data_IF_138716193454
#
_entry.id   IF_138716193454
#
_cell.length_a   1.000
_cell.length_b   1.000
_cell.length_c   1.000
_cell.angle_alpha   90.00
_cell.angle_beta   90.00
_cell.angle_gamma   90.00
#
_symmetry.space_group_name_H-M   'P 1'
#
loop_
_entity.id
_entity.type
_entity.pdbx_description
1 polymer ?
#
# COMPACT_ATOMS: atom_id res chain seq x y z
N UNK A 1 -15.49 -24.77 8.12
CA UNK A 1 -16.10 -24.00 7.03
C UNK A 1 -16.06 -22.39 7.75
N UNK A 2 -16.95 -21.60 6.72
CA UNK A 2 -16.89 -19.99 6.77
C UNK A 2 -18.70 -19.86 7.05
N UNK A 3 -19.09 -20.53 6.49
CA UNK A 3 -20.93 -20.41 6.57
C UNK A 3 -21.28 -21.73 6.45
N UNK A 4 -22.99 -22.11 6.90
CA UNK A 4 -23.23 -22.91 6.43
C UNK A 4 -23.77 -22.67 5.11
N UNK A 5 -23.90 -24.43 3.77
CA UNK A 5 -24.33 -24.49 2.77
C UNK A 5 -25.40 -24.33 2.87
N UNK A 6 -26.52 -23.82 1.21
CA UNK A 6 -27.87 -23.98 1.09
C UNK A 6 -27.74 -25.77 0.52
N UNK A 7 -28.69 -26.75 0.92
CA UNK A 7 -30.07 -26.03 1.16
C UNK A 7 -30.26 -26.05 2.94
N UNK A 8 -29.71 -25.87 3.86
CA UNK A 8 -29.45 -26.18 5.33
C UNK A 8 -30.78 -24.98 5.85
N UNK A 9 -31.79 -25.07 6.41
CA UNK A 9 -32.81 -24.28 6.64
C UNK A 9 -31.88 -23.08 7.79
N UNK A 10 -32.49 -21.78 7.28
CA UNK A 10 -31.66 -20.85 8.52
C UNK A 10 -32.64 -20.21 9.06
N UNK A 11 -32.49 -20.16 10.63
CA UNK A 11 -33.33 -19.47 11.61
C UNK A 11 -33.48 -18.03 11.39
N UNK A 12 -32.21 -17.80 10.75
CA UNK A 12 -32.16 -16.28 11.52
C UNK A 12 -31.10 -15.81 10.32
N UNK A 13 -30.71 -14.28 9.84
CA UNK A 13 -30.27 -13.47 8.83
C UNK A 13 -28.48 -14.01 9.84
N UNK A 14 -28.16 -14.51 11.13
CA UNK A 14 -26.86 -14.69 11.90
C UNK A 14 -26.13 -15.71 11.73
N UNK A 15 -27.11 -17.08 11.67
CA UNK A 15 -27.33 -18.48 11.77
C UNK A 15 -26.27 -18.90 10.41
N UNK A 16 -26.50 -18.08 9.35
CA UNK A 16 -25.57 -19.00 8.30
C UNK A 16 -24.33 -18.83 9.02
N UNK A 17 -23.74 -17.75 9.53
CA UNK A 17 -21.95 -17.57 10.08
C UNK A 17 -21.85 -18.55 11.47
N UNK A 18 -23.25 -19.37 11.87
CA UNK A 18 -23.07 -20.36 13.00
C UNK A 18 -22.12 -21.44 12.77
N UNK A 19 -21.11 -21.33 12.45
CA UNK A 19 -20.74 -22.57 12.53
C UNK A 19 -19.79 -23.37 13.21
N UNK A 20 -19.78 -24.84 13.70
CA UNK A 20 -19.35 -25.40 15.29
C UNK A 20 -17.52 -25.63 15.62
N UNK A 21 -17.25 -24.54 16.34
CA UNK A 21 -15.42 -24.89 16.38
C UNK A 21 -15.47 -25.13 17.41
N UNK A 22 -14.55 -27.01 17.22
CA UNK A 22 -14.00 -27.57 18.38
C UNK A 22 -12.88 -27.69 18.30
N UNK A 23 -12.20 -27.78 19.30
CA UNK A 23 -10.57 -28.07 19.75
C UNK A 23 -10.49 -28.99 19.98
N UNK A 24 -9.78 -30.40 19.52
CA UNK A 24 -9.82 -31.78 20.35
C UNK A 24 -8.51 -32.15 20.92
N UNK A 25 -8.00 -32.66 21.95
CA UNK A 25 -6.68 -33.20 21.95
C UNK A 25 -7.17 -34.63 22.70
N UNK A 26 -5.85 -35.33 22.37
CA UNK A 26 -5.92 -36.29 23.87
C UNK A 26 -5.72 -36.22 24.60
N UNK A 27 -4.81 -35.13 25.25
CA UNK A 27 -4.03 -35.16 26.20
C UNK A 27 -5.17 -33.66 26.95
N UNK A 28 -6.64 -33.44 26.55
CA UNK A 28 -7.35 -32.42 27.32
C UNK A 28 -8.17 -33.27 28.93
N UNK A 29 -7.78 -32.00 29.52
CA UNK A 29 -8.18 -32.80 30.87
C UNK A 29 -9.04 -32.89 31.79
N UNK A 30 -9.99 -31.72 30.68
CA UNK A 30 -11.36 -31.44 30.81
C UNK A 30 -12.14 -30.74 29.62
N UNK A 31 -13.43 -30.95 29.12
CA UNK A 31 -14.33 -30.29 28.42
C UNK A 31 -14.53 -29.20 28.94
N UNK A 32 -14.48 -27.66 28.17
CA UNK A 32 -14.90 -26.83 28.26
C UNK A 32 -15.43 -26.28 27.31
N UNK A 33 -16.62 -25.47 27.12
CA UNK A 33 -17.31 -24.27 26.43
C UNK A 33 -16.94 -22.78 26.38
N UNK A 34 -17.10 -22.12 24.93
CA UNK A 34 -16.59 -21.23 25.71
C UNK A 34 -18.42 -20.32 24.81
N UNK A 35 -19.05 -19.93 25.29
CA UNK A 35 -20.36 -18.71 25.04
C UNK A 35 -19.83 -17.40 24.50
N UNK A 36 -18.79 -16.86 24.61
CA UNK A 36 -18.47 -15.66 23.76
C UNK A 36 -18.10 -15.93 22.70
N UNK A 37 -18.36 -14.40 21.58
CA UNK A 37 -18.54 -14.58 19.90
C UNK A 37 -17.13 -14.64 19.65
N UNK A 38 -16.69 -15.61 18.65
CA UNK A 38 -15.57 -15.56 17.72
C UNK A 38 -15.79 -15.77 16.33
N UNK A 39 -14.86 -15.26 15.98
CA UNK A 39 -14.82 -15.68 14.26
C UNK A 39 -13.53 -16.60 13.86
N UNK A 40 -13.18 -16.89 12.39
CA UNK A 40 -12.35 -17.42 11.96
C UNK A 40 -11.05 -16.93 12.12
N UNK A 41 -11.22 -15.77 12.00
CA UNK A 41 -10.01 -14.56 12.28
C UNK A 41 -9.19 -14.60 13.71
N UNK A 42 -10.03 -15.03 14.64
CA UNK A 42 -9.32 -15.48 15.64
C UNK A 42 -8.24 -16.69 16.20
N UNK A 43 -8.45 -17.25 14.94
CA UNK A 43 -7.92 -19.06 15.73
C UNK A 43 -6.24 -18.58 15.41
N UNK A 44 -5.90 -17.75 14.23
CA UNK A 44 -4.63 -17.71 14.12
C UNK A 44 -4.06 -16.99 14.88
N UNK A 45 -4.23 -15.91 15.44
CA UNK A 45 -4.14 -14.98 16.87
C UNK A 45 -3.34 -15.60 17.70
N UNK A 46 -4.82 -16.91 18.21
CA UNK A 46 -4.92 -17.48 18.99
C UNK A 46 -3.82 -18.60 19.28
N UNK A 47 -3.59 -19.14 18.12
CA UNK A 47 -2.71 -20.81 18.37
C UNK A 47 -1.46 -19.82 17.99
N UNK A 48 -1.26 -19.04 17.96
CA UNK A 48 0.03 -18.48 17.60
C UNK A 48 0.76 -17.58 18.75
N UNK A 49 -0.19 -17.19 19.58
CA UNK A 49 0.17 -16.39 20.92
C UNK A 49 0.18 -18.01 22.03
N UNK A 50 -0.16 -18.99 21.38
CA UNK A 50 -0.39 -19.94 22.61
C UNK A 50 1.04 -20.56 22.63
N UNK A 51 1.18 -20.86 21.34
CA UNK A 51 3.22 -21.48 20.45
C UNK A 51 3.78 -20.75 21.33
N UNK A 52 4.13 -19.57 21.05
CA UNK A 52 4.87 -18.68 21.44
C UNK A 52 4.82 -18.49 23.05
N UNK A 53 4.26 -18.80 23.85
CA UNK A 53 3.69 -18.74 24.87
C UNK A 53 4.27 -19.57 25.78
N UNK A 54 4.02 -20.60 25.02
CA UNK A 54 4.49 -21.77 25.82
C UNK A 54 5.00 -22.93 25.33
N UNK A 55 5.81 -22.31 24.03
CA UNK A 55 7.24 -23.53 23.29
C UNK A 55 7.96 -22.62 22.80
N UNK A 56 9.33 -23.46 22.84
CA UNK A 56 10.17 -22.25 22.05
C UNK A 56 9.79 -22.18 20.34
N UNK A 57 9.77 -20.99 20.17
CA UNK A 57 8.59 -20.59 18.83
C UNK A 57 9.41 -19.21 18.59
N UNK A 58 9.25 -18.82 16.94
CA UNK A 58 10.11 -17.61 16.93
C UNK A 58 8.86 -16.21 17.02
N UNK A 59 9.28 -15.48 17.96
CA UNK A 59 8.86 -14.37 18.27
C UNK A 59 8.17 -13.57 17.16
N UNK A 60 6.91 -13.00 16.61
CA UNK A 60 6.44 -12.45 16.03
C UNK A 60 5.97 -10.90 16.84
N UNK A 61 6.83 -9.65 16.16
CA UNK A 61 6.46 -8.69 17.06
C UNK A 61 5.70 -7.91 16.28
N UNK A 62 5.49 -7.55 15.22
CA UNK A 62 4.06 -6.99 14.24
C UNK A 62 3.64 -8.21 13.22
N UNK A 63 2.52 -7.81 13.22
CA UNK A 63 1.65 -9.14 12.26
C UNK A 63 0.65 -8.22 11.74
N UNK A 64 0.06 -8.38 10.67
CA UNK A 64 -1.84 -8.13 9.76
C UNK A 64 -2.70 -8.83 10.25
N UNK A 65 -2.84 -9.58 11.27
CA UNK A 65 -3.89 -9.97 11.73
C UNK A 65 -4.86 -8.91 12.16
N UNK A 66 -6.45 -9.03 11.84
CA UNK A 66 -7.65 -8.32 11.77
C UNK A 66 -8.44 -7.87 13.27
N UNK A 67 -8.05 -9.48 13.94
CA UNK A 67 -8.08 -10.03 15.28
C UNK A 67 -7.71 -9.95 15.84
N UNK A 68 -7.66 -10.00 17.39
CA UNK A 68 -6.92 -10.10 18.60
C UNK A 68 -6.66 -11.16 19.36
N UNK A 69 -7.97 -12.55 19.22
CA UNK A 69 -7.83 -13.88 19.25
C UNK A 69 -8.51 -14.22 19.64
N UNK A 70 -9.01 -15.46 20.04
CA UNK A 70 -10.40 -16.10 20.29
C UNK A 70 -11.01 -15.71 22.00
N UNK A 71 -12.20 -15.17 22.22
CA UNK A 71 -12.61 -14.92 23.34
C UNK A 71 -12.76 -16.04 24.17
N UNK A 72 -12.19 -16.38 25.36
CA UNK A 72 -12.55 -18.12 25.58
C UNK A 72 -13.18 -17.54 27.08
N UNK A 73 -14.05 -16.72 27.09
CA UNK A 73 -15.26 -16.50 28.20
C UNK A 73 -15.92 -17.62 28.28
N UNK A 74 -16.31 -18.03 29.51
CA UNK A 74 -17.76 -18.55 29.69
C UNK A 74 -19.12 -18.52 29.95
N UNK A 75 -19.08 -16.98 29.94
CA UNK A 75 -20.96 -16.26 29.66
C UNK A 75 -20.29 -15.96 28.51
N UNK A 76 -21.84 -15.53 27.75
CA UNK A 76 -22.17 -14.72 26.85
C UNK A 76 -21.72 -13.64 26.92
N UNK A 77 -20.99 -13.41 26.23
CA UNK A 77 -20.30 -11.76 25.34
C UNK A 77 -19.71 -11.61 23.94
N UNK A 78 -19.46 -10.45 23.35
CA UNK A 78 -18.74 -10.14 22.49
C UNK A 78 -17.61 -9.10 22.79
N UNK A 79 -16.49 -9.32 22.44
CA UNK A 79 -15.38 -8.37 22.85
C UNK A 79 -14.96 -7.60 21.07
N UNK A 80 -15.61 -8.32 19.36
CA UNK A 80 -14.87 -8.57 18.71
C UNK A 80 -16.12 -7.40 17.77
N UNK A 81 -15.28 -7.21 16.87
CA UNK A 81 -16.03 -6.39 16.01
C UNK A 81 -15.97 -7.02 14.08
N UNK A 82 -16.96 -7.30 14.08
CA UNK A 82 -16.97 -8.89 12.45
C UNK A 82 -17.75 -8.10 11.68
N UNK A 83 -17.28 -7.68 10.24
CA UNK A 83 -17.83 -7.56 8.95
C UNK A 83 -17.60 -9.17 8.45
N UNK A 84 -19.45 -8.99 8.21
CA UNK A 84 -19.92 -10.04 7.61
C UNK A 84 -19.85 -10.04 5.76
N UNK A 85 -20.03 -10.97 5.36
CA UNK A 85 -19.82 -11.18 3.89
C UNK A 85 -21.18 -12.33 3.14
N UNK A 86 -22.38 -11.65 3.31
CA UNK A 86 -23.42 -12.90 3.38
C UNK A 86 -23.79 -13.30 1.85
N UNK A 87 -23.13 -12.32 1.19
CA UNK A 87 -22.92 -12.54 -0.60
C UNK A 87 -22.02 -12.23 -0.90
N UNK A 88 -21.05 -12.97 -2.07
CA UNK A 88 -19.45 -12.76 -2.55
C UNK A 88 -19.66 -11.65 -3.10
N UNK A 89 -18.63 -10.87 -2.17
CA UNK A 89 -18.22 -9.58 -2.80
C UNK A 89 -18.42 -8.58 -2.25
N UNK A 90 -19.58 -8.42 -1.02
CA UNK A 90 -20.27 -7.39 -0.62
C UNK A 90 -20.35 -7.87 0.99
N UNK A 91 -19.79 -6.71 1.29
CA UNK A 91 -19.74 -6.80 3.41
C UNK A 91 -20.88 -5.70 3.73
N UNK A 92 -21.67 -6.23 4.04
CA UNK A 92 -23.34 -5.48 4.20
C UNK A 92 -23.62 -5.47 5.78
N UNK A 93 -23.10 -6.59 6.81
CA UNK A 93 -23.40 -7.07 7.60
C UNK A 93 -22.46 -6.96 8.76
N UNK A 94 -22.95 -6.76 10.11
CA UNK A 94 -21.34 -6.68 10.69
C UNK A 94 -22.17 -6.72 12.19
N UNK A 95 -21.17 -7.18 13.09
CA UNK A 95 -20.97 -7.84 14.72
C UNK A 95 -20.56 -6.53 15.28
N UNK A 96 -21.17 -5.49 16.09
CA UNK A 96 -20.76 -4.59 17.11
C UNK A 96 -21.58 -4.77 18.08
N UNK A 97 -20.55 -5.01 18.81
CA UNK A 97 -20.67 -5.90 20.52
C UNK A 97 -21.62 -6.55 20.52
N UNK A 98 -23.15 -7.02 21.29
CA UNK A 98 -23.94 -7.93 21.25
C UNK A 98 -25.13 -8.01 20.36
N UNK A 99 -24.96 -6.85 19.21
CA UNK A 99 -25.83 -6.62 17.84
C UNK A 99 -25.15 -7.24 16.47
N UNK A 100 -26.31 -7.63 15.83
CA UNK A 100 -26.17 -7.27 14.89
C UNK A 100 -26.53 -6.32 13.53
N UNK A 101 -25.86 -5.95 13.12
CA UNK A 101 -26.53 -5.02 11.65
C UNK A 101 -26.53 -5.98 10.90
N UNK A 102 -27.82 -5.84 10.22
CA UNK A 102 -28.06 -6.38 9.11
C UNK A 102 -29.41 -6.08 8.06
N UNK A 103 -28.93 -5.81 7.13
CA UNK A 103 -29.85 -4.79 5.68
C UNK A 103 -30.28 -3.51 6.31
N UNK A 104 -29.39 -2.62 7.01
CA UNK A 104 -29.79 -1.31 7.64
C UNK A 104 -30.49 -1.45 8.91
N UNK A 105 -30.79 -2.77 9.34
CA UNK A 105 -31.29 -3.14 10.57
C UNK A 105 -30.99 -3.45 11.94
N UNK A 106 -30.92 -2.95 13.31
CA UNK A 106 -30.20 -4.06 14.27
C UNK A 106 -31.02 -4.61 14.93
N UNK A 107 -30.05 -6.08 15.32
CA UNK A 107 -30.48 -7.27 16.11
C UNK A 107 -29.72 -7.11 17.44
N UNK A 108 -30.21 -7.52 18.32
CA UNK A 108 -29.59 -8.05 19.30
C UNK A 108 -29.20 -9.42 19.55
N UNK A 109 -27.84 -9.84 19.61
CA UNK A 109 -28.08 -10.86 19.93
C UNK A 109 -28.15 -12.34 21.32
N UNK A 110 -28.41 -13.05 21.55
CA UNK A 110 -28.60 -13.40 22.67
C UNK A 110 -27.23 -14.70 22.44
N UNK A 111 -27.71 -15.59 24.05
CA UNK A 111 -26.96 -16.49 24.56
C UNK A 111 -26.55 -17.84 23.97
N UNK A 112 -27.50 -18.11 22.89
CA UNK A 112 -28.15 -18.94 21.95
C UNK A 112 -27.86 -18.82 20.86
N UNK A 113 -26.90 -18.02 20.74
CA UNK A 113 -26.93 -17.28 18.99
C UNK A 113 -27.82 -17.26 18.18
N UNK A 114 -28.91 -16.76 18.51
CA UNK A 114 -30.04 -16.06 18.51
C UNK A 114 -30.22 -14.80 18.05
N UNK A 115 -31.22 -14.37 17.18
CA UNK A 115 -30.96 -13.06 16.93
C UNK A 115 -32.54 -12.37 17.25
N UNK A 116 -32.63 -11.43 17.52
CA UNK A 116 -34.35 -10.32 17.75
C UNK A 116 -34.02 -9.15 17.14
N UNK A 117 -35.28 -8.15 16.69
CA UNK A 117 -34.78 -7.06 15.93
C UNK A 117 -35.31 -6.14 17.50
N UNK A 118 -34.32 -5.29 17.31
CA UNK A 118 -34.19 -4.20 18.22
C UNK A 118 -33.93 -2.64 17.59
N UNK A 119 -34.69 -1.46 18.35
CA UNK A 119 -34.47 -0.07 17.69
C UNK A 119 -34.03 0.81 18.67
N UNK A 120 -32.93 0.92 18.54
CA UNK A 120 -31.65 1.68 19.29
C UNK A 120 -30.61 2.15 18.26
N UNK A 121 -31.80 3.91 18.16
CA UNK A 121 -30.75 4.47 16.66
C UNK A 121 -29.28 4.91 16.99
N UNK A 122 -29.09 5.71 18.06
CA UNK A 122 -27.81 5.41 18.53
C UNK A 122 -26.96 4.74 18.08
N UNK A 123 -27.21 3.09 18.70
CA UNK A 123 -26.23 2.08 18.21
C UNK A 123 -26.41 1.78 16.99
N UNK A 124 -27.48 1.90 16.08
CA UNK A 124 -27.85 1.65 15.30
C UNK A 124 -26.48 2.45 14.16
N UNK A 125 -26.74 3.67 14.34
CA UNK A 125 -25.75 4.56 13.99
C UNK A 125 -24.27 4.49 13.79
N UNK A 126 -23.88 4.25 15.02
CA UNK A 126 -22.71 3.44 15.95
C UNK A 126 -22.27 2.35 15.15
N UNK A 127 -23.17 1.17 14.62
CA UNK A 127 -22.62 -0.13 13.84
C UNK A 127 -22.22 0.53 12.55
N UNK A 128 -22.99 1.04 11.99
CA UNK A 128 -23.10 1.95 9.92
C UNK A 128 -21.81 2.34 10.32
N UNK A 129 -21.67 3.12 11.20
CA UNK A 129 -20.41 4.04 11.17
C UNK A 129 -19.11 3.08 11.06
N UNK A 130 -19.14 2.37 11.69
CA UNK A 130 -17.94 1.54 12.41
C UNK A 130 -17.96 0.20 11.28
N UNK A 131 -18.92 -0.12 10.65
CA UNK A 131 -19.29 -0.69 9.19
C UNK A 131 -18.43 -0.11 8.02
N UNK A 132 -18.89 1.40 7.93
CA UNK A 132 -18.29 2.24 6.80
C UNK A 132 -16.60 2.74 7.26
N UNK A 133 -16.03 2.74 8.21
CA UNK A 133 -14.49 3.11 8.67
C UNK A 133 -14.04 1.92 8.00
N UNK A 134 -14.39 0.08 8.41
CA UNK A 134 -13.85 -0.93 8.11
C UNK A 134 -13.55 -0.92 6.57
N UNK A 135 -14.90 -0.94 6.10
CA UNK A 135 -14.91 -0.77 4.10
C UNK A 135 -14.01 0.25 3.64
N UNK A 136 -13.82 1.24 4.84
CA UNK A 136 -12.79 2.53 4.21
C UNK A 136 -11.17 2.11 4.03
N UNK A 137 -11.02 1.18 5.49
CA UNK A 137 -9.99 0.86 5.77
C UNK A 137 -9.16 -0.03 4.83
N UNK A 138 -10.25 -1.17 4.57
CA UNK A 138 -10.45 -2.41 3.96
C UNK A 138 -10.02 -1.97 2.61
N UNK A 139 -11.04 -1.04 2.01
CA UNK A 139 -10.34 -0.87 0.46
C UNK A 139 -8.71 -0.39 0.24
N UNK A 140 -8.50 0.81 1.32
CA UNK A 140 -7.37 1.41 0.92
C UNK A 140 -6.20 0.15 1.31
N UNK A 141 -6.42 -0.50 2.18
CA UNK A 141 -5.02 -1.53 2.18
C UNK A 141 -5.29 -2.56 1.05
N UNK A 142 -6.28 -3.26 0.46
CA UNK A 142 -6.44 -4.02 -0.61
C UNK A 142 -5.91 -3.18 -1.82
N UNK A 143 -6.38 -1.95 -2.22
CA UNK A 143 -6.60 -1.71 -3.18
C UNK A 143 -5.14 -0.64 -3.37
N UNK A 144 -4.42 -0.40 -2.92
CA UNK A 144 -3.01 0.35 -2.27
C UNK A 144 -1.53 -0.51 -2.06
N UNK A 145 -2.28 -1.77 -2.01
CA UNK A 145 -1.25 -2.99 -1.71
C UNK A 145 -0.54 -2.69 -0.31
N UNK A 146 -1.16 -1.96 0.71
CA UNK A 146 -0.65 -1.64 1.87
C UNK A 146 -1.00 -2.53 3.50
N UNK A 147 -1.22 -4.09 2.89
CA UNK A 147 -1.48 -5.23 3.98
C UNK A 147 -0.21 -5.62 4.90
N UNK A 148 0.88 -5.72 3.97
CA UNK A 148 2.46 -5.69 4.49
C UNK A 148 3.16 -4.88 4.07
N UNK A 149 4.20 -4.33 4.70
CA UNK A 149 4.81 -3.28 4.06
C UNK A 149 6.04 -3.92 2.96
N UNK A 150 6.48 -3.72 1.32
CA UNK A 150 7.34 -4.10 1.16
C UNK A 150 8.65 -4.46 1.06
N UNK A 151 8.94 -3.38 1.89
CA UNK A 151 10.38 -3.50 3.06
C UNK A 151 10.09 -3.93 3.50
N UNK A 152 9.43 -5.21 4.51
CA UNK A 152 9.65 -6.00 5.12
C UNK A 152 9.58 -7.25 4.52
N UNK A 153 9.56 -7.43 3.28
CA UNK A 153 8.64 -8.92 2.37
C UNK A 153 10.20 -9.62 2.17
N UNK A 154 10.36 -10.53 2.89
CA UNK A 154 11.55 -11.58 2.82
C UNK A 154 10.72 -12.58 1.59
N UNK A 155 9.96 -12.63 1.05
CA UNK A 155 9.71 -13.61 0.05
C UNK A 155 9.24 -13.26 -1.18
N UNK A 156 9.86 -11.64 -1.29
CA UNK A 156 10.32 -11.27 -2.44
C UNK A 156 11.19 -11.36 -3.53
N UNK A 157 11.02 -12.41 -4.50
CA UNK A 157 12.39 -12.81 -4.94
C UNK A 157 13.09 -11.75 -5.86
N UNK A 158 14.26 -12.24 -5.76
CA UNK A 158 15.30 -10.52 -6.27
C UNK A 158 14.71 -10.36 -7.61
N UNK A 159 14.24 -9.02 -7.91
CA UNK A 159 13.65 -8.57 -9.20
C UNK A 159 14.93 -9.07 -10.49
N UNK A 160 16.13 -8.95 -10.30
CA UNK A 160 17.03 -9.13 -11.27
C UNK A 160 17.94 -10.26 -10.62
N UNK A 161 18.54 -11.01 -10.90
CA UNK A 161 19.58 -12.26 -11.12
C UNK A 161 20.47 -12.05 -11.77
N UNK A 162 21.88 -12.06 -10.71
CA UNK A 162 22.67 -11.98 -11.22
C UNK A 162 23.91 -12.81 -11.80
N UNK A 163 24.64 -12.48 -12.98
CA UNK A 163 25.70 -13.20 -13.24
C UNK A 163 26.44 -13.97 -12.75
N UNK A 164 27.46 -14.31 -12.80
CA UNK A 164 28.86 -14.61 -11.79
C UNK A 164 29.63 -13.36 -11.90
N UNK A 165 30.08 -13.18 -12.89
CA UNK A 165 30.46 -11.79 -13.19
C UNK A 165 30.18 -10.13 -12.63
N UNK A 166 28.91 -10.27 -12.54
CA UNK A 166 28.52 -9.12 -11.54
C UNK A 166 28.39 -9.13 -10.21
N UNK A 167 27.96 -10.45 -9.85
CA UNK A 167 28.71 -10.90 -8.53
C UNK A 167 29.71 -10.72 -7.85
N UNK A 168 31.18 -11.26 -8.31
CA UNK A 168 31.91 -10.57 -8.38
C UNK A 168 32.21 -9.23 -8.35
N UNK A 169 31.59 -8.32 -9.42
CA UNK A 169 32.26 -6.79 -9.23
C UNK A 169 31.52 -6.42 -8.16
N UNK A 170 29.94 -7.06 -8.10
CA UNK A 170 29.29 -6.48 -6.74
C UNK A 170 30.08 -6.48 -5.43
N UNK A 171 30.41 -7.86 -4.95
CA UNK A 171 31.99 -7.98 -4.45
C UNK A 171 32.34 -7.82 -3.78
N UNK A 172 33.45 -6.79 -5.47
CA UNK A 172 34.61 -6.16 -5.03
C UNK A 172 34.46 -4.78 -4.67
N UNK A 173 33.55 -4.35 -5.50
CA UNK A 173 33.14 -2.80 -5.17
C UNK A 173 32.17 -2.51 -3.56
N UNK A 174 31.65 -3.64 -3.27
CA UNK A 174 30.34 -2.94 -1.75
C UNK A 174 31.37 -3.77 -0.78
N UNK A 175 32.46 -4.65 -0.76
CA UNK A 175 32.67 -5.45 0.40
C UNK A 175 33.19 -4.31 1.84
N UNK A 176 32.26 -4.31 2.46
CA UNK A 176 32.72 -3.57 4.00
C UNK A 176 31.96 -2.15 3.89
N UNK A 177 30.97 -1.87 3.12
CA UNK A 177 30.45 -0.19 2.76
C UNK A 177 28.92 -0.65 3.05
N UNK A 178 28.39 0.34 3.75
CA UNK A 178 26.39 0.56 3.75
C UNK A 178 25.89 0.80 2.57
N UNK A 179 24.84 0.40 2.36
CA UNK A 179 23.67 0.97 1.04
C UNK A 179 24.06 2.06 0.74
N UNK A 180 24.17 3.18 1.81
CA UNK A 180 24.26 4.59 1.30
C UNK A 180 25.43 4.72 1.19
N UNK A 181 26.98 4.20 0.98
CA UNK A 181 27.47 4.26 0.08
C UNK A 181 27.36 4.00 -0.51
N UNK A 182 27.57 2.74 -0.65
CA UNK A 182 26.91 1.60 -2.09
C UNK A 182 26.34 2.88 -3.08
N UNK A 183 25.39 3.48 -2.92
CA UNK A 183 24.34 4.49 -3.10
C UNK A 183 25.49 5.72 -4.15
N UNK A 184 26.03 6.20 -3.06
CA UNK A 184 26.97 7.16 -3.51
C UNK A 184 28.17 6.76 -4.47
N UNK A 185 28.86 5.25 -4.67
CA UNK A 185 29.27 4.99 -5.57
C UNK A 185 28.46 4.49 -6.54
N UNK A 186 27.47 4.67 -7.06
CA UNK A 186 26.38 4.26 -7.81
C UNK A 186 26.21 5.37 -8.56
N UNK A 187 26.16 6.92 -7.99
CA UNK A 187 25.88 7.93 -8.51
C UNK A 187 27.63 8.62 -9.03
N UNK A 188 28.43 8.49 -8.21
CA UNK A 188 30.15 8.58 -9.00
C UNK A 188 30.30 7.65 -10.21
N UNK A 189 30.04 6.59 -10.52
CA UNK A 189 30.42 5.93 -11.70
C UNK A 189 29.05 6.27 -12.65
N UNK A 190 27.48 6.97 -12.28
CA UNK A 190 27.01 8.17 -13.14
C UNK A 190 27.54 8.96 -13.61
N UNK A 191 27.91 9.74 -12.85
CA UNK A 191 28.89 11.15 -13.15
C UNK A 191 29.90 10.94 -13.72
N UNK A 192 31.02 9.78 -13.48
CA UNK A 192 31.91 8.96 -14.77
C UNK A 192 31.17 8.68 -16.45
N UNK A 193 29.99 8.65 -16.21
CA UNK A 193 29.60 7.96 -17.58
C UNK A 193 29.47 6.36 -17.39
N UNK A 194 29.77 5.77 -16.64
CA UNK A 194 30.09 3.92 -16.60
C UNK A 194 28.44 3.46 -15.76
N UNK A 195 27.48 3.75 -16.94
CA UNK A 195 26.61 3.58 -16.71
C UNK A 195 26.02 2.12 -16.41
N UNK A 196 26.71 1.46 -16.53
CA UNK A 196 26.74 -0.07 -16.39
C UNK A 196 26.82 -0.63 -14.62
N UNK A 197 27.93 -0.23 -14.51
CA UNK A 197 28.37 -0.33 -12.89
C UNK A 197 27.42 0.48 -11.94
N UNK A 198 27.28 1.77 -12.55
CA UNK A 198 26.27 2.66 -12.10
C UNK A 198 25.01 1.91 -11.59
N UNK A 199 24.06 1.23 -12.88
CA UNK A 199 22.91 0.52 -12.98
C UNK A 199 23.12 -1.22 -11.83
N UNK A 200 24.31 -1.70 -12.36
CA UNK A 200 24.70 -2.66 -11.34
C UNK A 200 24.28 -2.14 -10.10
N UNK A 201 25.11 -1.58 -9.43
CA UNK A 201 24.83 -1.16 -7.95
C UNK A 201 23.52 -0.73 -7.68
N UNK A 202 22.94 -0.17 -8.48
CA UNK A 202 21.40 0.07 -8.35
C UNK A 202 20.75 -1.14 -8.18
N UNK A 203 21.06 -2.33 -9.28
CA UNK A 203 20.07 -3.32 -9.18
C UNK A 203 20.21 -3.82 -7.75
N UNK A 204 21.60 -3.93 -7.46
CA UNK A 204 21.98 -4.78 -6.00
C UNK A 204 21.42 -4.22 -4.96
N UNK A 205 21.31 -2.35 -5.02
CA UNK A 205 20.60 -1.84 -3.88
C UNK A 205 18.61 -2.45 -4.28
N UNK A 206 18.35 -2.58 -4.92
CA UNK A 206 17.03 -2.52 -5.30
C UNK A 206 16.81 -4.04 -5.24
N UNK A 207 17.41 -4.80 -4.81
CA UNK A 207 17.55 -6.36 -4.50
C UNK A 207 17.06 -6.43 -3.33
N UNK A 208 17.67 -5.73 -2.53
CA UNK A 208 17.55 -5.40 -0.94
C UNK A 208 16.19 -4.91 -0.90
N UNK A 209 16.12 -3.81 -0.87
CA UNK A 209 14.95 -2.64 -1.45
C UNK A 209 14.48 -2.09 -2.22
N UNK A 210 13.67 -2.68 -2.57
CA UNK A 210 12.69 -2.76 -3.49
C UNK A 210 12.02 -1.43 -3.52
N UNK A 211 11.56 -0.24 -2.57
CA UNK A 211 11.24 0.57 -2.77
C UNK A 211 12.27 2.10 -2.78
N UNK A 212 13.42 1.46 -2.50
CA UNK A 212 14.87 2.92 -2.81
C UNK A 212 14.42 3.88 -3.79
N UNK A 213 13.47 4.73 -3.83
CA UNK A 213 13.32 5.41 -4.60
C UNK A 213 14.31 6.24 -5.53
N UNK A 214 14.97 6.90 -4.66
CA UNK A 214 16.66 7.59 -5.43
C UNK A 214 17.12 6.38 -6.12
N UNK A 215 18.41 4.95 -5.81
CA UNK A 215 18.58 4.16 -6.67
C UNK A 215 17.48 4.13 -7.98
N UNK A 216 16.82 3.65 -7.83
CA UNK A 216 15.47 3.50 -8.95
C UNK A 216 15.55 4.39 -9.74
N UNK A 217 15.57 6.11 -9.39
CA UNK A 217 15.48 6.97 -10.43
C UNK A 217 17.05 7.05 -10.76
N UNK A 218 17.88 6.85 -10.42
CA UNK A 218 19.30 6.82 -10.80
C UNK A 218 19.35 6.04 -11.45
N UNK A 219 19.11 4.67 -11.73
CA UNK A 219 18.51 3.73 -12.66
C UNK A 219 18.13 4.15 -13.97
N UNK A 220 16.92 4.69 -13.65
CA UNK A 220 15.93 5.47 -14.78
C UNK A 220 16.79 6.44 -15.48
N UNK A 221 17.37 7.72 -14.64
CA UNK A 221 18.23 8.24 -15.39
C UNK A 221 19.48 8.10 -16.13
N UNK A 222 20.20 6.87 -16.09
CA UNK A 222 20.87 6.50 -16.71
C UNK A 222 21.20 5.96 -17.08
N UNK A 223 19.05 5.17 -17.58
CA UNK A 223 18.80 4.95 -19.40
C UNK A 223 18.25 5.95 -20.07
N UNK A 224 18.53 7.43 -19.09
CA UNK A 224 17.43 8.58 -20.36
C UNK A 224 18.80 9.14 -21.01
N UNK A 225 19.87 9.13 -19.91
CA UNK A 225 21.24 9.78 -20.80
C UNK A 225 21.50 9.00 -21.53
N UNK A 226 21.24 7.72 -21.90
CA UNK A 226 21.71 6.50 -23.43
C UNK A 226 20.92 6.96 -23.99
N UNK A 227 19.47 7.97 -24.21
CA UNK A 227 18.74 7.63 -25.03
C UNK A 227 17.40 6.44 -25.10
N UNK A 228 18.02 5.64 -24.13
CA UNK A 228 16.80 4.05 -23.77
C UNK A 228 15.84 4.74 -23.26
N UNK A 229 14.60 5.33 -23.72
CA UNK A 229 13.78 6.03 -23.12
C UNK A 229 12.41 4.85 -22.76
N UNK A 230 12.26 4.23 -23.30
CA UNK A 230 11.40 2.93 -22.67
C UNK A 230 11.80 2.29 -21.81
N UNK A 231 13.12 1.97 -21.09
CA UNK A 231 13.57 1.17 -19.87
C UNK A 231 13.77 2.99 -19.19
N UNK A 232 13.96 3.64 -19.43
CA UNK A 232 14.09 4.71 -18.55
C UNK A 232 12.40 5.06 -18.15
N UNK A 233 11.49 5.18 -18.78
CA UNK A 233 9.93 5.74 -18.49
C UNK A 233 9.60 4.10 -17.57
N UNK A 234 9.81 3.09 -17.79
CA UNK A 234 9.68 1.83 -16.73
C UNK A 234 10.45 1.93 -15.93
N UNK A 235 11.60 2.76 -15.50
CA UNK A 235 11.72 2.45 -14.02
C UNK A 235 11.08 3.77 -13.29
N UNK A 236 10.88 4.84 -13.98
CA UNK A 236 10.36 5.97 -13.96
C UNK A 236 8.78 5.68 -13.05
N UNK A 237 8.26 5.34 -13.91
CA UNK A 237 6.72 4.68 -14.10
C UNK A 237 6.71 3.79 -12.57
N UNK A 238 8.06 3.03 -12.25
CA UNK A 238 7.84 1.98 -11.04
C UNK A 238 7.48 3.08 -9.78
N UNK A 239 8.56 4.12 -9.62
CA UNK A 239 9.36 5.25 -8.75
C UNK A 239 7.59 6.28 -8.81
N UNK A 240 6.89 6.52 -9.48
CA UNK A 240 5.45 7.05 -9.34
C UNK A 240 4.53 6.25 -8.67
N UNK A 241 4.34 4.99 -8.71
CA UNK A 241 3.95 4.08 -8.11
C UNK A 241 3.99 3.67 -7.32
N UNK A 242 4.98 3.19 -6.63
CA UNK A 242 5.34 2.95 -5.19
C UNK A 242 5.95 4.27 -4.56
N UNK A 243 6.34 5.03 -4.93
CA UNK A 243 6.46 6.72 -3.73
C UNK A 243 6.11 7.49 -4.43
N UNK A 244 4.78 7.80 -4.50
CA UNK A 244 3.84 8.45 -5.50
C UNK A 244 4.10 9.94 -4.81
N UNK A 245 4.57 10.31 -3.27
CA UNK A 245 4.54 11.64 -3.06
C UNK A 245 6.63 11.81 -3.41
N UNK A 246 7.00 11.27 -4.14
CA UNK A 246 8.82 11.61 -4.51
C UNK A 246 8.75 12.31 -5.48
N UNK A 247 9.14 13.73 -4.80
CA UNK A 247 9.13 14.80 -6.55
C UNK A 247 10.69 14.55 -7.58
N UNK A 248 11.39 14.16 -6.99
CA UNK A 248 12.83 13.82 -8.24
C UNK A 248 12.06 12.63 -8.90
N UNK A 249 11.08 11.85 -8.59
CA UNK A 249 11.06 11.05 -9.42
C UNK A 249 9.97 11.15 -10.72
N UNK A 250 9.17 12.44 -10.34
CA UNK A 250 8.25 13.66 -11.30
C UNK A 250 9.45 14.45 -12.12
N UNK A 251 10.25 14.98 -11.84
CA UNK A 251 11.28 15.70 -12.08
C UNK A 251 12.02 14.61 -13.26
N UNK A 252 12.46 13.52 -12.90
CA UNK A 252 13.02 13.05 -13.85
C UNK A 252 12.77 12.76 -15.11
N UNK A 253 11.55 12.06 -14.87
CA UNK A 253 10.43 11.58 -16.42
C UNK A 253 9.97 12.63 -16.86
N UNK A 254 10.13 13.95 -16.13
CA UNK A 254 9.35 15.32 -17.30
C UNK A 254 10.60 15.55 -17.72
N UNK A 255 11.81 15.72 -17.51
CA UNK A 255 13.34 15.65 -18.14
C UNK A 255 13.58 15.26 -19.54
N UNK A 256 13.33 13.81 -19.18
CA UNK A 256 12.86 12.35 -19.80
C UNK A 256 12.01 12.54 -21.25
N UNK A 257 10.66 13.07 -20.78
CA UNK A 257 9.57 13.25 -21.81
C UNK A 257 10.34 14.49 -22.55
N UNK A 258 10.72 15.75 -21.91
CA UNK A 258 11.30 16.82 -22.74
C UNK A 258 12.22 16.07 -23.80
N UNK A 259 13.47 15.43 -23.22
CA UNK A 259 14.32 15.31 -23.80
C UNK A 259 14.16 14.08 -25.49
N UNK A 260 12.47 13.34 -25.20
CA UNK A 260 11.99 12.85 -26.08
C UNK A 260 10.79 13.30 -26.92
N UNK A 261 10.82 14.12 -26.86
CA UNK A 261 9.59 15.14 -27.49
C UNK A 261 8.05 14.69 -27.01
N UNK A 262 7.91 14.06 -25.53
CA UNK A 262 6.96 13.81 -25.24
C UNK A 262 6.00 13.99 -24.61
N UNK A 263 5.53 15.59 -25.06
CA UNK A 263 5.10 16.51 -23.95
C UNK A 263 3.30 16.26 -23.57
N UNK A 264 2.71 15.54 -24.35
CA UNK A 264 0.86 15.12 -23.99
C UNK A 264 1.82 14.30 -22.69
N UNK A 265 2.49 13.06 -22.68
CA UNK A 265 2.77 12.49 -21.14
C UNK A 265 3.54 13.49 -20.17
N UNK A 266 4.31 14.47 -20.66
CA UNK A 266 4.53 15.09 -19.37
C UNK A 266 3.46 15.88 -18.85
N UNK A 267 2.82 16.57 -19.97
CA UNK A 267 0.83 16.89 -19.01
C UNK A 267 0.07 16.19 -17.90
N UNK A 268 0.24 14.69 -18.86
CA UNK A 268 -0.34 13.70 -17.81
C UNK A 268 0.25 13.12 -16.27
N UNK A 269 1.57 13.29 -16.20
CA UNK A 269 2.26 12.81 -15.19
C UNK A 269 2.21 14.52 -14.47
N UNK A 270 2.51 15.85 -15.06
CA UNK A 270 2.18 16.76 -14.45
C UNK A 270 0.64 16.79 -13.50
N UNK A 271 -0.16 16.11 -14.18
CA UNK A 271 -1.99 15.74 -13.61
C UNK A 271 -1.72 15.34 -12.13
N UNK A 272 -0.65 14.22 -12.33
CA UNK A 272 -0.69 13.06 -11.26
C UNK A 272 0.08 13.66 -10.28
N UNK A 273 0.76 14.58 -10.80
CA UNK A 273 1.92 15.20 -9.65
C UNK A 273 1.10 15.98 -8.40
N UNK A 274 0.19 16.70 -9.31
CA UNK A 274 -1.26 17.35 -8.46
C UNK A 274 -2.19 16.98 -7.74
N UNK A 275 -2.79 15.67 -8.41
CA UNK A 275 -3.12 14.74 -7.66
C UNK A 275 -2.64 13.87 -6.66
N UNK A 276 -1.57 13.68 -6.77
CA UNK A 276 -0.82 13.48 -5.05
C UNK A 276 0.04 14.31 -4.28
N UNK A 277 -0.40 15.73 -4.81
CA UNK A 277 -0.15 16.70 -3.93
C UNK A 277 1.50 17.04 -3.96
N UNK A 278 2.12 17.17 -5.34
CA UNK A 278 3.37 16.95 -5.01
C UNK A 278 3.33 18.92 -4.99
N UNK A 279 4.33 19.36 -3.99
CA UNK A 279 4.54 20.73 -4.50
C UNK A 279 6.07 21.11 -4.43
N UNK A 280 6.51 21.07 -5.73
CA UNK A 280 7.53 21.35 -6.50
C UNK A 280 7.32 22.43 -7.61
N UNK A 281 8.10 23.39 -7.49
CA UNK A 281 7.78 24.43 -8.66
C UNK A 281 8.43 24.23 -10.33
N UNK A 282 9.16 23.32 -10.15
CA UNK A 282 10.20 22.69 -11.40
C UNK A 282 9.11 22.03 -11.81
N UNK A 283 8.62 21.24 -11.60
CA UNK A 283 7.67 20.09 -11.79
C UNK A 283 6.62 21.12 -13.18
N UNK A 284 5.89 22.14 -12.46
CA UNK A 284 4.84 23.12 -12.44
C UNK A 284 5.75 23.63 -13.82
N UNK A 285 6.84 24.16 -13.83
CA UNK A 285 7.77 24.84 -14.73
C UNK A 285 7.74 23.89 -16.36
N UNK A 286 8.26 22.58 -15.77
CA UNK A 286 8.25 21.31 -16.85
C UNK A 286 7.41 21.52 -17.32
N UNK A 287 6.11 21.19 -16.68
CA UNK A 287 4.56 21.03 -17.75
C UNK A 287 4.11 22.00 -17.92
N UNK A 288 4.73 23.62 -17.48
CA UNK A 288 4.36 24.91 -18.65
C UNK A 288 5.10 24.63 -19.82
N UNK A 289 6.64 24.82 -20.00
CA UNK A 289 7.25 24.36 -20.84
C UNK A 289 6.34 23.02 -21.97
N UNK A 290 6.01 21.94 -21.09
CA UNK A 290 5.05 20.81 -22.59
C UNK A 290 3.93 21.59 -22.59
N UNK A 291 3.29 22.46 -21.82
CA UNK A 291 1.91 23.03 -22.65
C UNK A 291 2.18 23.88 -23.76
N UNK A 292 3.49 24.91 -23.75
CA UNK A 292 4.08 25.90 -24.82
C UNK A 292 4.27 25.56 -26.03
N UNK A 293 5.35 23.72 -25.75
CA UNK A 293 5.04 22.99 -27.17
C UNK A 293 4.39 22.34 -27.68
N UNK A 294 2.92 22.35 -27.23
CA UNK A 294 1.64 21.84 -27.90
C UNK A 294 0.75 23.17 -27.88
N UNK A 295 1.39 24.12 -28.38
CA UNK A 295 0.93 25.45 -28.56
C UNK A 295 -0.44 25.56 -27.57
N UNK A 296 -0.73 25.52 -26.56
CA UNK A 296 -1.52 25.83 -25.26
C UNK A 296 -1.11 27.04 -24.77
N UNK A 297 -0.75 27.82 -24.83
CA UNK A 297 0.32 29.26 -24.59
C UNK A 297 -1.28 29.55 -23.31
N UNK A 298 -2.49 29.58 -23.56
CA UNK A 298 -2.91 29.81 -22.49
C UNK A 298 -2.85 29.52 -20.98
N UNK A 299 -3.03 28.01 -21.46
CA UNK A 299 -2.59 27.16 -19.73
C UNK A 299 -1.21 27.33 -19.70
N UNK A 300 -0.29 27.59 -20.40
CA UNK A 300 1.39 27.70 -20.15
C UNK A 300 1.55 28.84 -18.99
N UNK A 301 0.66 29.45 -19.77
CA UNK A 301 0.81 31.22 -18.86
C UNK A 301 -0.04 31.36 -17.75
N UNK A 302 -1.26 30.51 -17.64
CA UNK A 302 -1.76 30.32 -16.28
C UNK A 302 -1.10 29.82 -15.24
N UNK A 303 -0.21 28.93 -15.67
CA UNK A 303 0.78 27.99 -14.58
C UNK A 303 2.05 28.96 -14.19
N UNK A 304 2.54 29.34 -15.04
CA UNK A 304 3.64 30.33 -15.28
C UNK A 304 3.10 31.57 -14.21
N UNK A 305 2.19 32.46 -14.26
CA UNK A 305 1.20 33.07 -13.62
C UNK A 305 1.25 32.59 -11.98
N UNK A 306 1.45 31.46 -12.11
CA UNK A 306 1.21 31.13 -10.30
C UNK A 306 2.69 30.71 -10.17
N UNK A 307 3.25 30.35 -10.82
CA UNK A 307 4.67 30.11 -10.42
C UNK A 307 5.70 31.26 -9.98
N UNK A 308 5.21 32.78 -10.81
CA UNK A 308 6.04 33.41 -10.68
C UNK A 308 5.48 34.35 -9.36
N UNK A 309 3.64 33.94 -9.05
CA UNK A 309 3.56 34.72 -7.85
C UNK A 309 3.87 34.22 -6.72
N UNK A 310 4.53 33.22 -6.47
CA UNK A 310 5.57 32.44 -5.45
C UNK A 310 6.49 32.75 -5.25
N UNK A 311 6.85 32.67 -7.13
CA UNK A 311 9.08 32.93 -6.48
C UNK A 311 9.06 33.98 -7.91
N UNK A 312 9.12 35.48 -6.85
CA UNK A 312 8.93 36.30 -7.66
C UNK A 312 10.62 36.91 -8.15
N UNK A 313 10.97 36.24 -7.70
CA UNK A 313 12.63 37.30 -7.64
C UNK A 313 13.67 36.05 -8.22
N UNK A 314 13.10 34.81 -9.05
CA UNK A 314 13.61 33.90 -10.00
C UNK A 314 13.46 34.19 -11.27
N UNK A 315 14.49 34.66 -11.53
CA UNK A 315 15.26 35.07 -13.05
C UNK A 315 14.82 33.92 -14.04
N UNK A 316 15.04 32.91 -14.25
CA UNK A 316 14.34 31.99 -14.99
C UNK A 316 13.25 32.00 -15.06
N UNK A 317 12.40 31.91 -14.39
CA UNK A 317 10.50 32.06 -13.78
C UNK A 317 10.24 33.62 -14.81
N UNK A 318 10.79 34.78 -14.26
CA UNK A 318 10.31 35.57 -15.13
C UNK A 318 10.79 35.73 -16.72
N UNK A 319 11.61 35.53 -17.02
CA UNK A 319 12.80 36.01 -18.35
C UNK A 319 11.62 34.77 -19.23
N UNK A 320 11.57 33.06 -18.86
CA UNK A 320 10.48 32.42 -19.52
C UNK A 320 9.28 32.82 -19.77
N UNK A 321 8.50 33.28 -18.66
CA UNK A 321 7.27 34.42 -18.79
C UNK A 321 6.81 34.96 -20.16
N UNK A 322 8.09 35.75 -19.55
CA UNK A 322 7.99 37.33 -21.31
C UNK A 322 8.49 36.07 -22.23
N UNK A 323 8.99 35.38 -22.12
CA UNK A 323 9.14 34.67 -24.12
C UNK A 323 7.81 33.40 -24.40
N UNK A 324 6.92 33.33 -23.36
CA UNK A 324 5.40 33.21 -23.93
C UNK A 324 4.25 33.65 -23.97
N UNK A 325 4.45 35.31 -23.53
CA UNK A 325 3.12 36.18 -23.94
C UNK A 325 3.46 36.38 -24.88
#
# INVERSE_FOLDING_TARGET
>A
GDHRLIPITQKDKLCRFHVPFYIYSPMLKKSEKFKSISSHWDVTPSLLSFLMNNYKFNKLEETSWMSQGLDTAKQFRNIHQIPLMRYKGTVNDFIYKDYLLADGELFKINEDFGTYKVKEDVLLKTAMDSLNEFKRLNAYLTKKNKIFPDSRNIYTQPAVQFSKEELATIEALTKGITFDEIFNLAKDFAHKKDYKKARLLCDFILNEFPNHADARTLKGRTFAWERKFEKAETEFLSVLKRTPFYDDGYNAILDMYWWSNQYEKSIAIGKKAAENQIVNPEISFKVAKAYQKQDNLKIANKIMDSIVKLYPENNEYLTYKQSIQ
#
